data_IF_557198590931
#
_entry.id   IF_557198590931
#
_cell.length_a   1.000
_cell.length_b   1.000
_cell.length_c   1.000
_cell.angle_alpha   90.00
_cell.angle_beta   90.00
_cell.angle_gamma   90.00
#
_symmetry.space_group_name_H-M   'P 1'
#
loop_
_entity.id
_entity.type
_entity.pdbx_description
1 polymer ?
#
# COMPACT_ATOMS: atom_id res chain seq x y z
N UNK A 1 -20.26 -14.15 -44.79
CA UNK A 1 -19.63 -12.97 -43.26
C UNK A 1 -19.05 -13.87 -42.03
N UNK A 2 -17.97 -14.17 -41.59
CA UNK A 2 -17.40 -15.16 -40.80
C UNK A 2 -17.85 -14.68 -39.52
N UNK A 3 -18.32 -15.03 -38.53
CA UNK A 3 -18.07 -14.05 -36.68
C UNK A 3 -16.95 -14.25 -36.52
N UNK A 4 -16.00 -13.65 -35.98
CA UNK A 4 -15.06 -14.04 -35.23
C UNK A 4 -15.06 -14.30 -34.12
N UNK A 5 -14.89 -16.13 -33.24
CA UNK A 5 -14.78 -16.28 -32.05
C UNK A 5 -14.04 -15.21 -30.74
N UNK A 6 -14.58 -15.54 -29.37
CA UNK A 6 -14.32 -14.81 -28.50
C UNK A 6 -13.04 -14.60 -28.10
N UNK A 7 -12.35 -14.08 -27.93
CA UNK A 7 -11.08 -13.71 -27.34
C UNK A 7 -11.08 -14.08 -26.06
N UNK A 8 -9.92 -14.97 -26.34
CA UNK A 8 -9.38 -15.91 -25.65
C UNK A 8 -9.05 -14.58 -23.86
N UNK A 9 -9.54 -14.97 -22.57
CA UNK A 9 -9.31 -13.89 -21.29
C UNK A 9 -8.01 -14.27 -21.11
N UNK A 10 -7.16 -12.95 -21.29
CA UNK A 10 -5.24 -13.36 -20.91
C UNK A 10 -5.21 -13.43 -20.03
N UNK A 11 -4.37 -14.42 -20.04
CA UNK A 11 -3.55 -15.32 -18.47
C UNK A 11 -3.46 -14.91 -17.07
N UNK A 12 -3.58 -15.40 -16.27
CA UNK A 12 -3.24 -14.77 -14.77
C UNK A 12 -1.81 -14.13 -14.83
N UNK A 13 -2.11 -12.70 -14.59
CA UNK A 13 -1.26 -11.83 -14.30
C UNK A 13 -0.53 -12.48 -13.18
N UNK A 14 0.69 -12.50 -12.77
CA UNK A 14 1.15 -13.44 -11.72
C UNK A 14 2.26 -11.96 -10.92
N UNK A 15 1.61 -10.84 -10.95
CA UNK A 15 2.28 -9.52 -9.86
C UNK A 15 3.21 -10.14 -9.39
N UNK A 16 4.40 -9.86 -9.03
CA UNK A 16 5.53 -10.02 -8.05
C UNK A 16 5.75 -9.08 -7.74
N UNK A 17 5.77 -8.70 -6.34
CA UNK A 17 6.12 -7.41 -5.53
C UNK A 17 7.21 -7.69 -4.86
N UNK A 18 8.45 -6.77 -4.36
CA UNK A 18 9.96 -7.05 -3.24
C UNK A 18 9.90 -5.80 -2.57
N UNK A 19 9.21 -6.56 -1.15
CA UNK A 19 9.31 -4.87 -0.22
C UNK A 19 11.46 -4.50 -0.37
N UNK A 20 11.75 -3.56 -0.41
CA UNK A 20 12.53 -3.13 0.74
C UNK A 20 13.05 -3.57 1.33
N UNK A 21 14.95 -4.47 0.99
CA UNK A 21 15.16 -4.67 2.26
C UNK A 21 15.95 -3.88 3.33
N UNK A 22 16.74 -3.10 2.75
CA UNK A 22 17.09 -2.18 4.04
C UNK A 22 15.91 -1.31 4.53
N UNK A 23 15.58 -1.59 6.20
CA UNK A 23 14.56 -1.24 6.25
C UNK A 23 15.38 -0.17 7.55
N UNK A 24 15.41 1.31 8.04
CA UNK A 24 15.39 1.97 8.89
C UNK A 24 15.14 1.18 10.17
N UNK A 25 15.85 1.29 10.90
CA UNK A 25 15.17 1.08 12.46
C UNK A 25 14.08 1.72 13.09
N UNK A 26 14.02 2.98 12.73
CA UNK A 26 13.23 3.75 12.87
C UNK A 26 11.48 3.46 12.69
N UNK A 27 11.69 2.86 11.52
CA UNK A 27 10.15 1.79 10.88
C UNK A 27 10.11 0.82 11.57
N UNK A 28 11.21 -0.08 12.57
CA UNK A 28 10.72 -1.05 12.89
C UNK A 28 9.72 -0.89 13.96
N UNK A 29 8.38 -2.18 14.52
CA UNK A 29 7.75 -1.61 15.41
C UNK A 29 7.34 -0.45 15.70
N UNK A 30 6.89 0.26 14.85
CA UNK A 30 6.20 1.84 15.44
C UNK A 30 4.87 1.37 15.87
N UNK A 31 4.61 2.11 17.39
CA UNK A 31 3.29 2.12 17.65
C UNK A 31 1.85 2.46 16.67
N UNK A 32 0.66 2.17 16.73
CA UNK A 32 -0.17 2.99 16.49
C UNK A 32 -0.09 4.54 16.61
N UNK A 33 0.03 4.76 18.55
CA UNK A 33 0.10 5.81 18.57
C UNK A 33 0.86 7.42 17.43
N UNK A 34 1.84 6.79 17.26
CA UNK A 34 3.26 7.44 16.35
C UNK A 34 2.68 7.69 14.85
N UNK A 35 2.12 6.15 14.17
CA UNK A 35 1.38 6.30 13.29
C UNK A 35 0.07 7.29 13.12
N UNK A 36 -0.76 7.49 13.92
CA UNK A 36 -1.85 8.44 13.68
C UNK A 36 -1.56 9.70 14.02
N UNK A 37 -0.44 10.31 14.80
CA UNK A 37 0.19 11.47 15.45
C UNK A 37 0.38 12.74 14.61
N UNK A 38 -0.36 13.59 14.22
CA UNK A 38 -0.45 14.23 12.90
C UNK A 38 1.11 15.16 13.30
N UNK A 39 2.09 15.22 13.96
CA UNK A 39 3.47 15.68 13.82
C UNK A 39 4.16 14.85 13.26
N UNK A 40 3.67 13.58 12.71
CA UNK A 40 4.50 12.27 12.09
C UNK A 40 3.52 11.43 10.61
N UNK A 41 3.50 10.81 11.31
CA UNK A 41 2.55 9.40 9.58
C UNK A 41 1.45 10.77 9.23
N UNK A 42 0.93 10.99 10.50
CA UNK A 42 -0.59 11.31 10.32
C UNK A 42 -1.74 10.70 9.99
N UNK A 43 -1.11 9.30 9.80
CA UNK A 43 -2.37 8.68 9.59
C UNK A 43 -3.72 8.14 9.97
N UNK A 44 -4.52 8.90 10.43
CA UNK A 44 -5.47 9.43 12.21
C UNK A 44 -6.82 8.09 11.78
N UNK A 45 -6.91 7.78 10.32
CA UNK A 45 -8.21 6.69 10.61
C UNK A 45 -7.24 5.43 10.44
N UNK A 46 -6.21 5.04 10.68
CA UNK A 46 -5.22 3.85 10.59
C UNK A 46 -5.95 2.46 11.66
N UNK A 47 -6.28 3.10 12.26
CA UNK A 47 -6.71 1.85 13.73
C UNK A 47 -8.00 1.54 13.23
N UNK A 48 -9.22 2.46 12.98
CA UNK A 48 -10.08 2.02 12.41
C UNK A 48 -10.28 1.34 11.51
N UNK A 49 -9.25 1.74 10.29
CA UNK A 49 -9.39 1.13 8.94
C UNK A 49 -8.63 -0.61 9.29
N UNK A 50 -7.75 -0.51 10.20
CA UNK A 50 -7.00 -1.89 10.84
C UNK A 50 -8.13 -3.22 11.23
N UNK A 51 -9.24 -2.44 12.31
CA UNK A 51 -10.14 -2.90 12.30
C UNK A 51 -10.93 -3.52 11.69
N UNK A 52 -11.79 -2.52 11.04
CA UNK A 52 -12.48 -2.95 9.93
C UNK A 52 -11.70 -4.04 9.09
N UNK A 53 -10.98 -4.06 8.52
CA UNK A 53 -10.06 -4.90 7.89
C UNK A 53 -10.06 -6.44 8.57
N UNK A 54 -9.80 -5.88 9.73
CA UNK A 54 -10.13 -7.69 10.34
C UNK A 54 -11.14 -7.80 10.75
N UNK A 55 -12.08 -7.52 11.17
CA UNK A 55 -13.62 -7.82 10.98
C UNK A 55 -14.09 -8.44 9.71
N UNK A 56 -13.87 -7.87 8.17
CA UNK A 56 -13.61 -8.19 6.99
C UNK A 56 -12.85 -9.16 6.75
N UNK A 57 -12.10 -9.77 7.44
CA UNK A 57 -11.31 -10.99 7.51
C UNK A 57 -11.98 -12.41 8.72
N UNK A 58 -12.93 -12.24 9.22
CA UNK A 58 -13.56 -13.36 10.43
C UNK A 58 -12.25 -13.10 11.48
N UNK A 59 -11.68 -12.23 11.43
CA UNK A 59 -11.03 -11.84 12.87
C UNK A 59 -12.10 -11.04 14.00
N UNK A 60 -11.91 -11.60 15.49
CA UNK A 60 -12.24 -11.01 16.29
C UNK A 60 -11.19 -9.99 16.66
N UNK A 61 -10.10 -10.02 16.62
CA UNK A 61 -9.20 -9.11 17.74
C UNK A 61 -9.64 -7.41 17.20
N UNK A 62 -9.47 -6.92 18.47
CA UNK A 62 -9.38 -5.36 18.62
C UNK A 62 -8.38 -4.57 18.78
N UNK A 63 -8.21 -3.88 17.50
CA UNK A 63 -6.29 -3.16 18.10
C UNK A 63 -6.84 -2.23 18.79
N UNK A 64 -4.99 -1.96 19.53
CA UNK A 64 -5.21 -1.05 20.44
C UNK A 64 -4.21 0.21 19.94
N UNK A 65 -3.76 1.16 20.82
CA UNK A 65 -3.09 2.35 20.67
C UNK A 65 -1.45 2.18 20.77
N UNK A 66 -1.06 0.71 21.51
CA UNK A 66 0.07 0.39 21.83
C UNK A 66 0.45 -0.67 20.94
N UNK A 67 -0.49 -0.96 19.91
CA UNK A 67 0.10 -2.09 19.02
C UNK A 67 1.10 -1.66 17.87
N UNK A 68 2.35 -2.63 17.76
CA UNK A 68 3.06 -2.25 16.76
C UNK A 68 3.16 -2.97 15.46
N UNK A 69 3.40 -2.11 14.44
CA UNK A 69 3.40 -2.86 13.03
C UNK A 69 4.61 -2.26 12.82
N UNK A 70 5.66 -3.12 11.93
CA UNK A 70 6.43 -2.96 10.61
C UNK A 70 6.37 -2.35 9.87
N UNK A 71 6.74 -1.25 9.41
CA UNK A 71 6.70 -0.27 8.41
C UNK A 71 7.59 -0.09 7.19
N UNK A 72 7.06 -0.10 6.33
CA UNK A 72 8.30 -0.80 4.93
C UNK A 72 8.40 0.75 4.57
N UNK A 73 9.26 1.90 3.88
CA UNK A 73 9.45 2.69 3.21
C UNK A 73 8.93 2.93 1.93
N UNK A 74 9.07 1.04 1.06
CA UNK A 74 8.91 1.34 -0.56
C UNK A 74 8.21 0.02 -0.63
N UNK A 75 7.66 -0.51 -1.90
CA UNK A 75 7.53 -1.70 -2.34
C UNK A 75 7.70 -1.29 -3.72
N UNK A 76 8.83 -2.24 -4.29
CA UNK A 76 7.92 -2.47 -6.13
C UNK A 76 8.01 -3.51 -6.45
N UNK A 77 7.08 -2.96 -7.31
CA UNK A 77 5.83 -4.44 -8.50
C UNK A 77 6.14 -4.07 -9.33
N UNK A 78 6.59 -5.06 -10.17
CA UNK A 78 7.18 -5.69 -10.99
C UNK A 78 5.82 -5.77 -11.92
N UNK A 79 5.75 -5.00 -13.33
CA UNK A 79 4.43 -5.01 -13.86
C UNK A 79 4.78 -5.99 -15.02
N UNK A 80 3.55 -6.79 -15.75
CA UNK A 80 3.57 -7.65 -16.79
C UNK A 80 4.37 -6.45 -18.16
N UNK A 81 5.22 -6.94 -18.89
CA UNK A 81 5.65 -6.55 -20.01
C UNK A 81 4.58 -5.95 -21.18
N UNK A 82 4.53 -4.77 -21.39
CA UNK A 82 3.59 -4.41 -22.40
C UNK A 82 4.51 -3.78 -23.33
N UNK A 83 3.97 -5.47 -24.69
CA UNK A 83 4.41 -6.33 -25.76
C UNK A 83 4.58 -4.15 -26.68
N UNK A 84 3.44 -3.50 -26.28
CA UNK A 84 3.17 -2.11 -27.54
C UNK A 84 4.42 -0.98 -26.98
N UNK A 85 5.05 -1.15 -25.90
CA UNK A 85 6.20 -0.19 -25.15
C UNK A 85 7.45 -0.83 -24.51
N UNK A 86 7.31 -1.82 -24.28
CA UNK A 86 8.76 -2.36 -24.20
C UNK A 86 8.18 -3.55 -23.91
N UNK A 87 9.45 -5.08 -24.67
CA UNK A 87 9.88 -6.17 -23.62
C UNK A 87 10.28 -6.06 -22.52
N UNK A 88 10.73 -4.79 -21.98
CA UNK A 88 11.20 -4.75 -20.36
C UNK A 88 10.34 -4.75 -19.74
N UNK A 89 10.67 -5.44 -18.44
CA UNK A 89 10.08 -5.80 -17.58
C UNK A 89 9.65 -4.30 -17.01
N UNK A 90 8.66 -3.72 -16.62
CA UNK A 90 8.56 -2.07 -15.64
C UNK A 90 8.45 -2.40 -14.43
N UNK A 91 8.89 -1.63 -13.69
CA UNK A 91 8.85 -1.46 -12.08
C UNK A 91 7.74 -0.13 -12.00
N UNK A 92 7.30 -0.69 -10.72
CA UNK A 92 6.31 0.57 -10.25
C UNK A 92 6.96 0.60 -8.92
N UNK A 93 7.04 1.74 -8.26
CA UNK A 93 7.95 1.97 -7.17
C UNK A 93 6.63 2.82 -6.28
N UNK A 94 5.93 2.29 -5.46
CA UNK A 94 5.12 2.79 -4.27
C UNK A 94 5.99 2.98 -3.08
N UNK A 95 5.87 4.08 -2.56
CA UNK A 95 6.55 4.53 -1.30
C UNK A 95 5.65 5.34 -0.51
N UNK A 96 5.69 5.07 0.71
CA UNK A 96 5.14 5.44 1.84
C UNK A 96 5.97 5.29 3.30
N UNK A 97 6.89 6.78 3.40
CA UNK A 97 7.61 6.55 4.75
C UNK A 97 6.91 8.15 5.20
N UNK A 98 7.53 7.87 6.89
CA UNK A 98 7.87 9.35 7.50
C UNK A 98 8.33 10.24 7.18
N UNK A 99 8.50 11.36 7.80
CA UNK A 99 10.21 12.16 7.80
C UNK A 99 10.83 11.51 8.83
N UNK A 100 12.18 11.19 7.95
CA UNK A 100 13.23 10.46 8.75
C UNK A 100 14.50 11.55 9.45
N UNK A 101 14.57 11.72 11.04
CA UNK A 101 15.37 12.65 11.10
C UNK A 101 17.16 12.36 10.60
N UNK A 102 17.90 13.47 10.27
CA UNK A 102 19.08 13.06 10.34
C UNK A 102 20.47 12.66 11.08
N UNK A 103 20.99 11.33 11.15
CA UNK A 103 21.71 10.64 12.11
C UNK A 103 22.74 11.96 12.58
N UNK A 104 23.08 12.53 13.52
CA UNK A 104 24.36 13.28 14.07
C UNK A 104 25.66 12.45 13.86
N UNK A 105 26.51 12.91 13.08
CA UNK A 105 27.96 12.15 12.63
C UNK A 105 27.79 11.44 11.73
N UNK A 106 26.30 11.47 10.60
CA UNK A 106 26.78 10.50 9.43
C UNK A 106 25.90 11.24 8.25
N UNK A 107 26.80 10.89 7.05
CA UNK A 107 26.45 11.65 5.77
C UNK A 107 24.87 11.65 5.63
N UNK A 108 24.12 10.62 5.98
CA UNK A 108 23.01 10.88 5.72
C UNK A 108 21.95 11.97 6.66
N UNK A 109 21.74 13.14 5.39
CA UNK A 109 20.96 14.26 5.58
C UNK A 109 19.48 13.51 5.78
N UNK A 110 18.83 14.33 6.57
CA UNK A 110 17.26 13.49 7.18
C UNK A 110 16.48 13.67 5.53
N UNK A 111 15.29 12.47 5.39
CA UNK A 111 14.64 12.81 4.77
C UNK A 111 13.19 13.22 5.25
N UNK A 112 12.57 14.06 4.26
CA UNK A 112 11.70 14.67 3.96
C UNK A 112 10.22 13.03 4.32
N UNK A 113 8.92 13.29 4.64
CA UNK A 113 7.99 12.49 4.29
C UNK A 113 7.76 12.31 2.81
N UNK A 114 7.59 11.14 2.26
CA UNK A 114 7.20 10.35 1.01
C UNK A 114 5.69 9.89 1.05
N UNK A 115 4.83 9.96 0.18
CA UNK A 115 3.51 9.47 0.06
C UNK A 115 3.20 9.64 -1.37
N UNK A 116 3.09 8.23 -1.66
CA UNK A 116 2.85 8.17 -3.35
C UNK A 116 1.32 7.99 -3.32
N UNK A 117 0.34 8.40 -4.88
CA UNK A 117 -0.90 8.56 -4.63
C UNK A 117 -1.24 6.68 -5.81
N UNK A 118 -2.15 6.40 -5.29
CA UNK A 118 -2.88 5.20 -5.70
C UNK A 118 -4.59 5.88 -6.37
N UNK A 119 -5.04 5.30 -7.67
CA UNK A 119 -6.15 5.21 -8.45
C UNK A 119 -6.85 4.59 -7.04
N UNK A 120 -8.26 4.29 -6.67
CA UNK A 120 -9.24 3.86 -5.87
C UNK A 120 -10.04 3.80 -6.71
N UNK A 121 -11.13 2.43 -6.52
CA UNK A 121 -11.95 2.07 -7.11
C UNK A 121 -13.45 2.41 -5.84
N UNK A 122 -13.96 3.36 -6.50
CA UNK A 122 -15.38 3.80 -5.18
C UNK A 122 -16.46 3.62 -6.04
N UNK A 123 -17.30 3.72 -5.51
CA UNK A 123 -18.95 3.51 -5.70
C UNK A 123 -19.37 4.67 -6.21
N UNK A 124 -18.43 6.02 -6.33
CA UNK A 124 -19.13 7.20 -6.82
C UNK A 124 -19.11 7.48 -7.81
N UNK A 125 -20.30 8.29 -8.67
CA UNK A 125 -20.63 8.73 -9.77
C UNK A 125 -20.45 10.48 -10.38
N UNK A 126 -19.04 10.22 -11.04
CA UNK A 126 -18.63 11.65 -11.47
C UNK A 126 -19.00 11.49 -12.87
N UNK A 127 -20.05 12.78 -12.91
CA UNK A 127 -20.83 13.18 -14.80
C UNK A 127 -19.21 13.53 -15.62
N UNK A 128 -18.13 14.02 -15.17
CA UNK A 128 -17.26 14.15 -16.07
C UNK A 128 -16.40 12.40 -16.59
N UNK A 129 -16.13 11.61 -15.95
CA UNK A 129 -15.35 10.22 -15.90
C UNK A 129 -16.72 9.87 -16.07
N UNK A 130 -17.82 9.92 -16.28
CA UNK A 130 -18.51 8.96 -16.86
C UNK A 130 -18.71 8.12 -18.06
N UNK A 131 -18.42 6.80 -18.34
CA UNK A 131 -18.06 6.22 -19.55
C UNK A 131 -16.65 6.51 -20.00
N UNK A 132 -15.87 6.73 -18.98
CA UNK A 132 -14.20 6.58 -19.67
C UNK A 132 -13.56 5.40 -18.53
N UNK A 133 -12.74 5.12 -18.82
CA UNK A 133 -11.41 4.31 -18.15
C UNK A 133 -11.66 4.78 -16.59
N UNK A 134 -11.97 6.23 -16.20
CA UNK A 134 -11.36 6.40 -14.94
C UNK A 134 -13.03 7.16 -14.24
N UNK A 135 -13.90 5.94 -15.10
CA UNK A 135 -15.44 5.71 -14.22
C UNK A 135 -15.11 4.89 -13.07
N UNK A 136 -15.90 5.76 -11.88
CA UNK A 136 -15.57 5.22 -10.39
C UNK A 136 -14.44 5.36 -9.69
N UNK A 137 -13.15 5.97 -9.78
CA UNK A 137 -11.79 6.22 -9.95
C UNK A 137 -11.71 7.03 -8.93
N UNK A 138 -11.37 7.33 -7.40
CA UNK A 138 -10.20 8.45 -7.19
C UNK A 138 -9.17 8.70 -6.75
N UNK A 139 -8.65 9.53 -6.92
CA UNK A 139 -6.91 9.64 -6.28
C UNK A 139 -6.85 9.73 -4.64
N UNK A 140 -6.28 8.73 -4.25
CA UNK A 140 -5.93 8.72 -2.40
C UNK A 140 -4.38 8.85 -2.67
N UNK A 141 -3.90 8.74 -1.04
CA UNK A 141 -2.37 8.58 -0.95
C UNK A 141 -2.24 8.13 -0.22
N UNK A 142 -1.30 6.53 -0.39
CA UNK A 142 -1.01 5.74 0.43
C UNK A 142 -0.04 6.46 1.45
N UNK A 143 -0.92 6.40 2.81
CA UNK A 143 0.11 6.80 3.73
C UNK A 143 1.34 6.02 4.77
N UNK A 144 0.99 4.49 4.39
CA UNK A 144 1.71 3.94 5.29
C UNK A 144 1.55 2.12 4.85
N UNK A 145 2.66 1.52 4.37
CA UNK A 145 3.24 0.32 4.10
C UNK A 145 3.24 -0.75 5.44
N UNK A 146 3.00 -1.87 5.50
CA UNK A 146 3.04 -2.09 7.04
C UNK A 146 3.12 -3.63 6.71
N UNK A 147 3.12 -4.59 8.07
CA UNK A 147 2.82 -6.07 7.50
C UNK A 147 1.41 -6.05 9.30
N UNK A 148 1.18 -7.02 8.63
CA UNK A 148 0.48 -7.20 9.87
C UNK A 148 1.32 -7.94 10.88
N UNK A 149 1.22 -7.92 12.21
CA UNK A 149 1.99 -8.59 13.46
C UNK A 149 1.22 -9.71 13.28
N UNK A 150 1.92 -10.91 13.76
CA UNK A 150 1.71 -12.29 13.71
C UNK A 150 0.70 -13.24 14.09
N UNK A 151 0.40 -12.03 15.61
CA UNK A 151 -1.00 -12.53 16.82
C UNK A 151 -2.12 -12.04 15.62
N UNK A 152 -1.69 -10.91 14.91
CA UNK A 152 -3.29 -10.55 14.12
C UNK A 152 -3.57 -11.52 12.75
N UNK A 153 -1.95 -11.59 12.37
CA UNK A 153 -2.23 -12.92 10.71
C UNK A 153 -2.64 -13.99 10.97
N UNK A 154 -2.58 -14.80 12.05
CA UNK A 154 -2.71 -16.34 12.49
C UNK A 154 -3.85 -16.88 12.02
N UNK A 155 -5.18 -16.03 11.97
CA UNK A 155 -6.47 -16.39 11.39
C UNK A 155 -6.64 -16.81 10.35
N UNK A 156 -5.96 -16.10 9.56
CA UNK A 156 -5.67 -16.19 8.21
C UNK A 156 -4.45 -15.58 7.35
N UNK A 157 -3.37 -16.35 7.68
CA UNK A 157 -2.97 -16.55 6.71
C UNK A 157 -2.07 -15.28 6.03
N UNK A 158 -2.11 -13.90 6.73
CA UNK A 158 -1.67 -11.96 6.30
C UNK A 158 -0.48 -12.17 6.10
N UNK A 159 0.53 -12.94 5.49
CA UNK A 159 2.09 -13.06 5.06
C UNK A 159 2.47 -12.29 4.18
N UNK A 160 1.20 -10.99 3.35
CA UNK A 160 1.47 -10.13 2.41
C UNK A 160 1.47 -8.76 3.14
N UNK A 161 2.44 -7.58 2.62
CA UNK A 161 2.42 -6.46 2.77
C UNK A 161 1.20 -5.75 2.73
N UNK A 162 0.57 -4.97 3.64
CA UNK A 162 -0.71 -4.10 3.58
C UNK A 162 -0.28 -2.57 3.40
N UNK A 163 -1.13 -2.12 2.86
CA UNK A 163 -1.44 -0.66 2.32
C UNK A 163 -2.67 0.28 3.05
N UNK A 164 -2.28 0.98 3.92
CA UNK A 164 -3.30 1.96 4.27
C UNK A 164 -3.14 3.18 3.13
N UNK A 165 -4.73 3.89 2.78
CA UNK A 165 -4.48 4.45 1.87
C UNK A 165 -5.71 5.69 2.21
N UNK A 166 -5.99 7.03 2.11
CA UNK A 166 -6.63 7.59 2.20
C UNK A 166 -6.99 8.78 1.41
#
# INVERSE_FOLDING_TARGET
>A
MTISAPTALPATLTLTYKIAQTHPTELRNIDVASIINPAGINAQQFLLAVKAYLQQHGSSFVPQSFDRFALFKRITITLPPILQVSKLKLRNVVRASPPIAAVPGTRNHGEHAYHDFALIRTGERNAVTDGTALEGLRVAQVRVLFSLPSYYSAPFNAAKPLAYIE
#
